data_IF_312960879046
#
_entry.id   IF_312960879046
#
_cell.length_a   1.000
_cell.length_b   1.000
_cell.length_c   1.000
_cell.angle_alpha   90.00
_cell.angle_beta   90.00
_cell.angle_gamma   90.00
#
_symmetry.space_group_name_H-M   'P 1'
#
loop_
_entity.id
_entity.type
_entity.pdbx_description
1 polymer ?
#
# COMPACT_ATOMS: atom_id res chain seq x y z
N UNK A 1 -3.28 4.78 5.43
CA UNK A 1 -1.67 4.84 5.04
C UNK A 1 -1.09 6.28 5.17
N UNK A 2 0.08 6.12 5.39
CA UNK A 2 0.62 7.75 5.91
C UNK A 2 1.95 7.50 5.43
N UNK A 3 2.81 8.59 4.85
CA UNK A 3 4.16 8.64 4.50
C UNK A 3 4.51 9.60 5.71
N UNK A 4 5.97 8.97 5.68
CA UNK A 4 6.79 9.58 6.83
C UNK A 4 8.21 9.61 5.66
N UNK A 5 8.49 11.19 6.32
CA UNK A 5 10.41 11.53 5.26
C UNK A 5 11.17 10.91 6.13
N UNK A 6 11.60 10.25 5.49
CA UNK A 6 13.10 9.13 6.29
C UNK A 6 14.33 10.39 6.10
N UNK A 7 15.66 9.85 7.58
CA UNK A 7 16.42 10.82 7.61
C UNK A 7 17.55 11.02 5.64
N UNK A 8 17.56 9.75 5.30
CA UNK A 8 18.25 9.84 4.58
C UNK A 8 17.65 10.29 3.29
N UNK A 9 16.02 11.36 3.41
CA UNK A 9 15.28 12.20 2.25
C UNK A 9 14.14 11.34 1.72
N UNK A 10 14.61 9.92 1.87
CA UNK A 10 13.07 9.35 1.14
C UNK A 10 11.77 9.39 1.57
N UNK A 11 10.79 9.18 1.03
CA UNK A 11 9.43 9.09 1.66
C UNK A 11 8.90 7.72 1.50
N UNK A 12 8.77 7.10 2.70
CA UNK A 12 7.92 6.04 2.89
C UNK A 12 6.88 5.69 3.15
N UNK A 13 6.18 4.78 3.02
CA UNK A 13 4.63 4.35 3.27
C UNK A 13 4.18 3.66 4.16
N UNK A 14 3.38 4.08 5.17
CA UNK A 14 3.84 3.20 6.30
C UNK A 14 2.33 2.85 6.83
N UNK A 15 1.60 1.86 7.11
CA UNK A 15 0.33 1.37 7.56
C UNK A 15 0.87 0.98 9.42
N UNK A 16 -0.26 1.30 10.35
CA UNK A 16 -0.40 1.62 11.35
C UNK A 16 -1.11 0.15 12.11
N UNK A 17 -0.75 -0.98 12.96
CA UNK A 17 -1.47 -1.36 13.85
C UNK A 17 -1.09 -1.43 15.14
N UNK A 18 -2.61 -1.03 15.72
CA UNK A 18 -2.46 -0.83 17.37
C UNK A 18 -3.26 -1.86 17.70
N UNK A 19 -2.69 -3.06 18.53
CA UNK A 19 -3.60 -3.81 19.48
C UNK A 19 -3.23 -3.55 20.44
N UNK A 20 -4.46 -3.54 21.70
CA UNK A 20 -4.43 -3.25 23.12
C UNK A 20 -4.42 -4.74 23.44
N UNK A 21 -3.34 -4.79 24.22
CA UNK A 21 -3.32 -5.96 25.26
C UNK A 21 -3.59 -6.12 26.87
N UNK A 22 -4.61 -6.90 27.40
CA UNK A 22 -4.62 -6.62 28.56
C UNK A 22 -4.02 -7.91 29.55
N UNK A 23 -3.33 -7.69 30.28
CA UNK A 23 -2.62 -8.20 31.45
C UNK A 23 -3.18 -8.46 33.15
N UNK A 24 -4.42 -9.81 32.77
CA UNK A 24 -4.61 -9.76 33.45
C UNK A 24 -4.26 -9.94 35.05
N UNK A 25 -2.79 -10.35 35.46
CA UNK A 25 -2.12 -10.45 36.46
C UNK A 25 -1.72 -9.13 37.27
N UNK A 26 -2.13 -8.28 36.34
CA UNK A 26 -1.93 -6.50 36.64
C UNK A 26 -2.77 -6.11 36.76
N UNK A 27 -3.72 -5.89 36.38
CA UNK A 27 -5.01 -5.01 35.93
C UNK A 27 -4.38 -3.92 35.14
N UNK A 28 -3.60 -3.91 34.44
CA UNK A 28 -3.32 -3.26 33.10
C UNK A 28 -3.43 -3.76 31.79
N UNK A 29 -3.61 -2.56 31.37
CA UNK A 29 -3.68 -2.49 29.91
C UNK A 29 -2.28 -2.07 29.21
N UNK A 30 -1.82 -2.70 28.22
CA UNK A 30 -0.91 -2.14 27.31
C UNK A 30 -1.47 -2.18 25.78
N UNK A 31 -0.78 -0.71 24.82
CA UNK A 31 -1.00 -0.98 23.63
C UNK A 31 0.38 -0.80 23.00
N UNK A 32 0.53 -2.06 22.42
CA UNK A 32 1.43 -2.01 20.91
C UNK A 32 0.89 -1.70 19.75
N UNK A 33 2.19 -0.89 19.23
CA UNK A 33 1.84 -0.23 17.92
C UNK A 33 3.11 -0.50 17.04
N UNK A 34 2.57 -0.92 16.21
CA UNK A 34 3.84 -1.74 15.02
C UNK A 34 3.15 -0.53 13.72
N UNK A 35 4.44 -0.31 13.49
CA UNK A 35 4.66 0.45 12.08
C UNK A 35 4.80 -0.58 10.93
N UNK A 36 4.57 -1.00 9.94
CA UNK A 36 4.37 -1.79 8.91
C UNK A 36 5.35 -0.86 7.72
N UNK A 37 6.76 -0.88 7.21
CA UNK A 37 6.85 -0.38 5.77
C UNK A 37 6.32 -1.23 4.74
N UNK A 38 5.34 -0.54 3.73
CA UNK A 38 4.65 -0.76 2.62
C UNK A 38 5.09 -0.24 1.12
N UNK A 39 5.83 0.62 1.66
CA UNK A 39 6.47 1.41 0.69
C UNK A 39 6.52 0.34 -0.81
N UNK A 40 7.10 -0.96 -0.46
CA UNK A 40 7.71 -1.18 -2.13
C UNK A 40 6.16 -2.05 -2.71
N UNK A 41 5.71 -2.61 -1.65
CA UNK A 41 4.12 -3.12 -2.13
C UNK A 41 3.04 -1.86 -2.65
N UNK A 42 3.05 -0.95 -2.28
CA UNK A 42 2.36 0.40 -3.03
C UNK A 42 2.88 0.89 -3.99
N UNK A 43 4.30 0.47 -4.58
CA UNK A 43 4.70 0.64 -5.90
C UNK A 43 4.43 -0.58 -6.89
N UNK A 44 4.09 -1.06 -5.94
CA UNK A 44 4.16 -2.72 -7.00
C UNK A 44 2.77 -2.79 -7.72
N UNK A 45 1.79 -2.21 -6.77
CA UNK A 45 0.06 -2.41 -7.09
C UNK A 45 0.16 -0.87 -7.82
N UNK A 46 0.52 0.12 -7.75
CA UNK A 46 0.60 0.93 -8.85
C UNK A 46 1.50 0.80 -10.67
N UNK A 47 2.41 0.06 -10.35
CA UNK A 47 2.57 -0.53 -11.68
C UNK A 47 1.25 -1.26 -12.32
N UNK A 48 1.44 -2.24 -11.50
CA UNK A 48 0.43 -2.99 -11.80
C UNK A 48 -0.93 -2.87 -12.70
N UNK A 49 -1.32 -1.49 -11.86
CA UNK A 49 -2.86 -1.16 -11.94
C UNK A 49 -2.13 -0.58 -13.28
N UNK A 50 -1.12 0.61 -13.58
CA UNK A 50 -0.72 0.95 -14.80
C UNK A 50 -0.62 0.26 -16.08
N UNK A 51 0.37 -0.92 -15.77
CA UNK A 51 -0.35 -2.27 -16.90
C UNK A 51 -1.42 -2.75 -17.33
N UNK A 52 -2.32 -3.02 -16.48
CA UNK A 52 -3.47 -2.99 -16.53
C UNK A 52 -4.84 -1.95 -17.39
N UNK A 53 -4.30 -1.12 -17.32
CA UNK A 53 -4.60 0.42 -17.84
C UNK A 53 -4.31 0.77 -19.59
N UNK A 54 -2.69 0.21 -19.39
CA UNK A 54 -2.22 -0.10 -20.76
C UNK A 54 -3.05 -1.04 -21.40
N UNK A 55 -2.90 -2.37 -20.98
CA UNK A 55 -3.77 -3.70 -21.69
C UNK A 55 -5.01 -2.87 -22.40
N UNK A 56 -5.69 -2.63 -21.43
CA UNK A 56 -6.86 -2.25 -21.80
C UNK A 56 -7.49 -1.16 -22.91
N UNK A 57 -6.34 -0.57 -22.60
CA UNK A 57 -6.47 0.60 -23.78
C UNK A 57 -5.95 -0.11 -24.78
N UNK A 58 -5.20 -0.78 -25.20
CA UNK A 58 -4.35 -1.62 -26.59
C UNK A 58 -5.67 -2.32 -26.92
N UNK A 59 -6.47 -3.33 -26.24
CA UNK A 59 -7.53 -3.77 -26.50
C UNK A 59 -8.42 -2.97 -27.14
N UNK A 60 -9.04 -1.79 -26.93
CA UNK A 60 -9.68 -0.87 -27.41
C UNK A 60 -9.74 -0.23 -28.30
N UNK A 61 -8.38 -0.16 -28.39
CA UNK A 61 -7.53 0.20 -30.37
C UNK A 61 -7.66 -0.72 -31.19
N UNK A 62 -7.51 -2.27 -30.85
CA UNK A 62 -7.08 -2.95 -31.72
C UNK A 62 -8.83 -3.34 -31.83
N UNK A 63 -9.76 -3.30 -31.39
CA UNK A 63 -10.76 -3.32 -31.63
C UNK A 63 -11.33 -2.63 -32.50
N UNK A 64 -11.04 -0.85 -32.46
CA UNK A 64 -11.51 0.19 -33.54
C UNK A 64 -10.69 -0.18 -34.81
N UNK A 65 -9.72 -0.61 -34.65
CA UNK A 65 -8.96 -0.98 -36.31
C UNK A 65 -9.69 -2.54 -36.76
N UNK A 66 -10.15 -3.56 -35.76
CA UNK A 66 -10.84 -4.91 -36.93
C UNK A 66 -12.16 -4.39 -36.97
N UNK A 67 -12.57 -2.85 -36.87
CA UNK A 67 -14.52 -3.09 -37.05
C UNK A 67 -14.82 -2.84 -38.38
N UNK A 68 -13.55 -2.20 -39.06
CA UNK A 68 -13.64 -1.90 -40.54
C UNK A 68 -13.01 -3.04 -41.65
#
# INVERSE_FOLDING_TARGET
MFGLKCKDGSVRRFTWRCQRLYEGAKNKVQIVAIALDVTEMCTLAEKVESLHKTTTFSEFLRGLVHDF
#
